data_IF_081704321698
#
_entry.id   IF_081704321698
#
_cell.length_a   1.000
_cell.length_b   1.000
_cell.length_c   1.000
_cell.angle_alpha   90.00
_cell.angle_beta   90.00
_cell.angle_gamma   90.00
#
_symmetry.space_group_name_H-M   'P 1'
#
loop_
_entity.id
_entity.type
_entity.pdbx_description
1 polymer ?
#
# COMPACT_ATOMS: atom_id res chain seq x y z
N UNK A 1 -21.34 -6.80 11.37
CA UNK A 1 -21.93 -5.48 12.29
C UNK A 1 -22.93 -5.16 10.92
N UNK A 2 -23.77 -4.41 11.06
CA UNK A 2 -24.81 -3.79 10.17
C UNK A 2 -24.66 -1.97 10.84
N UNK A 3 -24.53 -1.46 9.85
CA UNK A 3 -24.36 0.16 10.18
C UNK A 3 -25.29 0.86 8.94
N UNK A 4 -25.94 1.77 9.48
CA UNK A 4 -26.56 3.04 8.45
C UNK A 4 -25.40 4.10 8.29
N UNK A 5 -24.81 4.30 6.90
CA UNK A 5 -24.44 5.40 6.25
C UNK A 5 -25.06 6.24 5.49
N UNK A 6 -24.74 7.46 5.80
CA UNK A 6 -25.25 8.58 4.85
C UNK A 6 -24.16 8.69 3.29
N UNK A 7 -24.38 8.65 2.34
CA UNK A 7 -23.66 8.96 1.03
C UNK A 7 -24.31 9.78 0.70
N UNK A 8 -23.35 11.12 0.00
CA UNK A 8 -24.33 11.52 -1.10
C UNK A 8 -24.43 10.36 -2.22
N UNK A 9 -25.81 10.96 -2.80
CA UNK A 9 -26.78 10.13 -4.21
C UNK A 9 -25.94 9.66 -5.23
N UNK A 10 -25.40 10.54 -5.97
CA UNK A 10 -24.50 10.43 -6.99
C UNK A 10 -23.25 9.31 -6.62
N UNK A 11 -22.78 9.21 -5.45
CA UNK A 11 -21.69 8.26 -5.28
C UNK A 11 -22.33 6.59 -4.78
N UNK A 12 -23.65 7.21 -4.23
CA UNK A 12 -24.92 5.47 -4.05
C UNK A 12 -24.86 4.86 -5.55
N UNK A 13 -25.04 5.77 -6.69
CA UNK A 13 -25.54 5.00 -7.59
C UNK A 13 -24.28 4.72 -8.25
N UNK A 14 -23.12 5.20 -8.46
CA UNK A 14 -21.71 5.17 -8.55
C UNK A 14 -21.37 3.75 -8.66
N UNK A 15 -21.61 3.23 -6.98
CA UNK A 15 -21.97 2.31 -6.55
C UNK A 15 -22.38 1.33 -6.71
N UNK A 16 -23.77 1.52 -6.76
CA UNK A 16 -24.60 0.45 -7.43
C UNK A 16 -24.26 -0.20 -8.91
N UNK A 17 -23.96 0.68 -9.79
CA UNK A 17 -23.23 0.68 -11.21
C UNK A 17 -21.82 -0.46 -10.83
N UNK A 18 -21.32 0.12 -10.29
CA UNK A 18 -19.83 -0.79 -10.21
C UNK A 18 -20.03 -2.21 -9.25
N UNK A 19 -20.79 -2.25 -8.64
CA UNK A 19 -21.18 -3.24 -7.81
C UNK A 19 -21.72 -4.78 -9.02
N UNK A 20 -22.75 -3.92 -9.97
CA UNK A 20 -23.63 -5.04 -10.47
C UNK A 20 -22.27 -5.16 -11.50
N UNK A 21 -21.63 -4.52 -11.97
CA UNK A 21 -20.45 -4.43 -12.75
C UNK A 21 -19.40 -5.80 -12.49
N UNK A 22 -19.11 -5.66 -11.41
CA UNK A 22 -18.45 -7.10 -10.79
C UNK A 22 -18.89 -7.76 -10.78
N UNK A 23 -20.37 -7.86 -10.50
CA UNK A 23 -20.88 -9.47 -9.54
C UNK A 23 -20.72 -9.17 -8.58
N UNK A 24 -20.84 -8.27 -7.19
CA UNK A 24 -20.50 -8.75 -5.86
C UNK A 24 -21.68 -7.71 -5.51
N UNK A 25 -22.02 -7.90 -4.04
CA UNK A 25 -22.59 -7.43 -3.52
C UNK A 25 -22.08 -5.83 -2.99
N UNK A 26 -23.03 -5.05 -2.73
CA UNK A 26 -22.99 -3.53 -2.21
C UNK A 26 -22.27 -3.40 -0.60
N UNK A 27 -22.79 -4.28 0.03
CA UNK A 27 -22.13 -3.94 1.11
C UNK A 27 -20.26 -4.77 0.53
N UNK A 28 -20.17 -5.87 0.36
CA UNK A 28 -18.87 -6.25 -0.17
C UNK A 28 -17.92 -5.30 -1.23
N UNK A 29 -18.40 -4.76 -1.69
CA UNK A 29 -17.87 -3.67 -2.45
C UNK A 29 -17.21 -2.50 -1.39
N UNK A 30 -18.45 -1.60 -0.57
CA UNK A 30 -17.91 -1.08 0.77
C UNK A 30 -16.83 -1.61 1.46
N UNK A 31 -17.12 -2.60 1.53
CA UNK A 31 -16.37 -3.22 2.64
C UNK A 31 -14.54 -3.02 2.19
N UNK A 32 -14.88 -3.21 1.00
CA UNK A 32 -13.15 -4.10 0.42
C UNK A 32 -12.97 -2.37 0.36
N UNK A 33 -13.61 -1.45 -0.26
CA UNK A 33 -12.83 -0.16 -0.51
C UNK A 33 -12.46 0.36 0.68
N UNK A 34 -13.39 0.47 1.37
CA UNK A 34 -12.73 0.84 3.28
C UNK A 34 -12.02 0.19 3.65
N UNK A 35 -11.34 -1.17 3.66
CA UNK A 35 -9.94 -1.94 3.69
C UNK A 35 -9.17 -1.19 3.45
N UNK A 36 -8.90 -1.08 1.68
CA UNK A 36 -8.18 -0.48 0.83
C UNK A 36 -7.98 0.75 1.84
N UNK A 37 -8.80 1.48 1.74
CA UNK A 37 -8.77 2.91 2.32
C UNK A 37 -7.68 2.92 3.34
N UNK A 38 -8.19 2.14 4.56
CA UNK A 38 -7.65 2.09 5.71
C UNK A 38 -6.20 1.61 5.62
N UNK A 39 -6.17 0.38 4.99
CA UNK A 39 -4.77 -0.27 4.55
C UNK A 39 -3.78 1.12 3.73
N UNK A 40 -4.52 2.10 3.13
CA UNK A 40 -3.67 2.87 2.42
C UNK A 40 -2.83 3.64 3.25
N UNK A 41 -3.87 4.16 4.31
CA UNK A 41 -3.72 5.27 5.51
C UNK A 41 -3.06 4.58 6.74
N UNK A 42 -2.54 3.38 7.04
CA UNK A 42 -1.86 2.70 8.35
C UNK A 42 -0.73 3.39 7.42
N UNK A 43 -0.03 2.51 6.49
CA UNK A 43 1.60 2.75 6.59
C UNK A 43 1.66 4.50 6.67
N UNK A 44 1.49 5.67 5.79
CA UNK A 44 1.88 6.73 5.97
C UNK A 44 1.79 7.31 7.49
N UNK A 45 0.43 6.91 8.44
CA UNK A 45 0.01 6.86 9.80
C UNK A 45 1.99 6.67 10.48
N UNK A 46 2.16 5.58 10.30
CA UNK A 46 3.26 4.57 10.86
C UNK A 46 4.68 5.40 10.93
N UNK A 47 4.66 6.14 9.10
CA UNK A 47 5.95 6.82 8.78
C UNK A 47 5.69 7.99 9.24
N UNK A 48 4.65 8.57 9.84
CA UNK A 48 4.43 10.26 10.18
C UNK A 48 4.59 9.95 12.00
N UNK A 49 4.65 9.08 12.33
CA UNK A 49 4.47 8.71 13.84
C UNK A 49 6.12 8.72 13.87
N UNK A 50 6.60 8.05 13.62
CA UNK A 50 8.35 7.81 12.98
C UNK A 50 9.33 8.91 13.01
N UNK A 51 8.77 9.45 11.81
CA UNK A 51 8.97 10.86 11.69
C UNK A 51 9.06 11.94 13.13
N UNK A 52 8.30 12.01 13.55
CA UNK A 52 7.82 13.06 15.12
C UNK A 52 8.69 12.52 15.92
N UNK A 53 9.39 10.95 16.49
CA UNK A 53 10.00 10.51 17.31
C UNK A 53 11.78 11.07 16.52
N UNK A 54 11.90 10.71 15.59
CA UNK A 54 13.09 11.25 15.07
C UNK A 54 13.41 12.39 14.75
N UNK A 55 12.58 13.29 14.19
CA UNK A 55 12.31 14.74 14.63
C UNK A 55 13.35 15.28 15.77
N UNK A 56 13.19 14.59 16.92
CA UNK A 56 13.38 14.94 18.08
C UNK A 56 14.93 14.53 18.47
N UNK A 57 15.20 12.99 18.22
CA UNK A 57 15.83 12.06 18.65
C UNK A 57 17.16 11.91 17.49
N UNK A 58 18.32 11.79 17.60
CA UNK A 58 19.84 11.22 16.91
C UNK A 58 19.11 10.18 16.68
N UNK A 59 19.14 10.01 15.18
CA UNK A 59 18.86 8.46 14.78
C UNK A 59 19.94 8.38 14.05
N UNK A 60 20.94 8.84 13.42
CA UNK A 60 22.01 8.59 13.07
C UNK A 60 22.76 7.15 12.82
N UNK A 61 22.85 6.61 11.96
CA UNK A 61 23.77 5.27 12.74
C UNK A 61 24.86 5.34 12.50
N UNK A 62 26.23 5.23 13.52
CA UNK A 62 27.58 5.42 12.69
C UNK A 62 28.28 5.22 11.47
N UNK A 63 29.28 5.59 11.33
CA UNK A 63 29.76 5.63 9.90
C UNK A 63 29.94 4.54 9.24
N UNK A 64 30.16 3.69 9.66
CA UNK A 64 31.09 2.14 9.45
C UNK A 64 29.46 1.34 9.26
N UNK A 65 28.32 1.54 9.90
CA UNK A 65 27.36 0.90 9.75
C UNK A 65 26.28 1.22 8.60
N UNK A 66 26.67 2.40 8.47
CA UNK A 66 25.82 3.11 7.17
C UNK A 66 26.43 2.33 5.98
N UNK A 67 27.84 2.03 5.58
CA UNK A 67 28.72 2.06 4.67
C UNK A 67 28.10 -0.05 4.73
N UNK A 68 28.18 -0.28 5.60
CA UNK A 68 27.89 -1.62 5.69
C UNK A 68 26.45 -1.81 5.66
N UNK A 69 25.66 -0.98 5.91
CA UNK A 69 23.83 -1.39 5.55
C UNK A 69 23.94 -0.89 3.31
N UNK A 70 24.23 -0.17 3.43
CA UNK A 70 24.00 0.48 1.70
C UNK A 70 24.74 -0.46 0.75
N UNK A 71 25.66 -1.47 1.39
CA UNK A 71 26.34 -2.24 0.44
C UNK A 71 25.40 -3.54 0.40
N UNK A 72 24.90 -4.39 1.51
CA UNK A 72 23.69 -4.94 1.40
C UNK A 72 22.56 -4.79 0.51
N UNK A 73 22.03 -3.18 0.56
CA UNK A 73 20.69 -3.20 -0.07
C UNK A 73 20.94 -3.12 -1.53
N UNK A 74 22.41 -2.54 -2.00
CA UNK A 74 22.79 -2.41 -3.25
C UNK A 74 23.02 -3.99 -3.85
N UNK A 75 22.37 -4.99 -3.12
CA UNK A 75 22.63 -6.47 -3.18
C UNK A 75 21.06 -6.72 -3.66
N UNK A 76 20.44 -6.62 -3.17
CA UNK A 76 18.98 -6.31 -2.83
C UNK A 76 18.42 -6.16 -3.92
N UNK A 77 18.73 -5.12 -4.92
CA UNK A 77 18.13 -4.67 -5.78
C UNK A 77 18.27 -4.68 -6.85
N UNK A 78 19.71 -5.74 -6.88
CA UNK A 78 20.55 -6.85 -8.01
C UNK A 78 19.43 -8.10 -8.24
N UNK A 79 18.86 -8.51 -6.97
CA UNK A 79 18.26 -9.69 -7.19
C UNK A 79 16.84 -9.44 -7.64
N UNK A 80 15.99 -8.27 -7.17
CA UNK A 80 14.69 -8.31 -7.98
C UNK A 80 14.74 -7.97 -9.29
N UNK A 81 15.37 -7.08 -9.80
CA UNK A 81 15.81 -7.32 -11.67
C UNK A 81 16.01 -8.58 -12.19
N UNK A 82 16.43 -9.32 -11.62
CA UNK A 82 16.64 -11.27 -12.25
C UNK A 82 15.49 -11.58 -12.72
N UNK A 83 14.87 -11.00 -12.11
CA UNK A 83 12.65 -12.65 -12.51
C UNK A 83 11.89 -11.58 -13.11
N UNK A 84 12.35 -10.72 -14.08
CA UNK A 84 11.48 -10.30 -15.48
C UNK A 84 12.48 -10.35 -16.43
N UNK A 85 12.58 -11.78 -17.56
CA UNK A 85 12.79 -12.01 -18.41
C UNK A 85 11.85 -12.40 -18.99
N UNK A 86 10.48 -12.21 -20.53
CA UNK A 86 9.85 -12.84 -20.63
C UNK A 86 10.37 -13.93 -21.63
N UNK A 87 10.03 -15.41 -21.43
CA UNK A 87 9.77 -16.51 -22.67
C UNK A 87 9.87 -15.40 -23.91
N UNK A 88 10.99 -15.51 -24.52
CA UNK A 88 10.77 -15.44 -26.27
C UNK A 88 10.47 -16.79 -26.11
N UNK A 89 9.22 -17.81 -26.98
CA UNK A 89 9.23 -18.79 -27.78
C UNK A 89 9.88 -18.15 -28.86
N UNK A 90 10.92 -19.16 -29.78
CA UNK A 90 10.93 -19.19 -31.32
C UNK A 90 10.57 -20.70 -31.49
N UNK A 91 10.11 -21.04 -32.50
CA UNK A 91 9.54 -22.15 -33.57
C UNK A 91 10.69 -22.59 -33.96
#
# INVERSE_FOLDING_TARGET
>A
MKIALSIPDELFESGETLSRRLGVSRSRLYATALAEFVAKHRGRKVTVRLNAVYGSEDSRLPRSLRRLQSRSLARDTLRTSHKSSPSTAIS
#
